data_IF_766652578784
#
_entry.id   IF_766652578784
#
_cell.length_a   1.000
_cell.length_b   1.000
_cell.length_c   1.000
_cell.angle_alpha   90.00
_cell.angle_beta   90.00
_cell.angle_gamma   90.00
#
_symmetry.space_group_name_H-M   'P 1'
#
loop_
_entity.id
_entity.type
_entity.pdbx_description
1 polymer ?
#
# COMPACT_ATOMS: atom_id res chain seq x y z
N UNK A 1 0.63 -12.21 -15.12
CA UNK A 1 0.87 -12.17 -13.56
C UNK A 1 1.52 -11.33 -12.88
N UNK A 2 3.09 -11.54 -13.14
CA UNK A 2 4.11 -10.99 -12.19
C UNK A 2 4.48 -9.40 -13.05
N UNK A 3 3.70 -9.00 -13.99
CA UNK A 3 4.35 -7.76 -14.77
C UNK A 3 3.20 -7.03 -14.28
N UNK A 4 1.63 -7.76 -13.93
CA UNK A 4 0.68 -6.53 -13.60
C UNK A 4 1.11 -5.91 -11.78
N UNK A 5 1.77 -6.91 -11.20
CA UNK A 5 2.11 -7.05 -9.86
C UNK A 5 3.05 -5.89 -10.14
N UNK A 6 4.02 -5.83 -10.60
CA UNK A 6 5.29 -4.89 -10.73
C UNK A 6 4.48 -3.86 -11.02
N UNK A 7 3.86 -3.39 -12.00
CA UNK A 7 2.99 -2.25 -12.40
C UNK A 7 2.46 -1.38 -11.03
N UNK A 8 1.78 -2.62 -9.93
CA UNK A 8 1.15 -2.24 -8.91
C UNK A 8 1.91 -1.18 -7.95
N UNK A 9 3.18 -2.44 -7.80
CA UNK A 9 4.55 -1.86 -7.10
C UNK A 9 4.99 -0.71 -7.56
N UNK A 10 5.59 0.01 -8.98
CA UNK A 10 5.80 0.81 -9.60
C UNK A 10 4.96 1.86 -8.46
N UNK A 11 3.21 1.93 -9.06
CA UNK A 11 2.84 2.68 -8.80
C UNK A 11 3.12 3.05 -7.21
N UNK A 12 2.60 2.43 -6.06
CA UNK A 12 2.78 2.65 -4.96
C UNK A 12 3.84 3.33 -4.33
N UNK A 13 4.71 2.77 -5.20
CA UNK A 13 6.38 3.59 -4.70
C UNK A 13 6.53 4.58 -5.11
N UNK A 14 5.70 5.07 -6.22
CA UNK A 14 5.79 6.56 -7.06
C UNK A 14 4.88 7.64 -5.88
N UNK A 15 3.97 6.84 -5.02
CA UNK A 15 3.22 7.86 -4.32
C UNK A 15 3.39 8.28 -2.83
N UNK A 16 2.92 9.35 -2.76
CA UNK A 16 3.29 10.08 -1.23
C UNK A 16 2.84 9.69 0.12
N UNK A 17 2.59 9.84 0.92
CA UNK A 17 2.03 9.14 1.69
C UNK A 17 0.70 10.16 2.01
N UNK A 18 0.94 11.22 1.89
CA UNK A 18 0.19 12.33 2.70
C UNK A 18 -0.72 12.19 1.13
N UNK A 19 -0.69 11.71 -0.08
CA UNK A 19 -2.03 11.92 -0.85
C UNK A 19 -3.08 10.19 -0.24
N UNK A 20 -2.22 9.93 0.48
CA UNK A 20 -3.59 8.17 1.00
C UNK A 20 -4.74 9.18 1.31
N UNK A 21 -4.33 9.87 2.60
CA UNK A 21 -5.33 10.17 3.62
C UNK A 21 -6.65 11.34 2.58
N UNK A 22 -6.29 12.49 2.08
CA UNK A 22 -6.77 13.23 0.83
C UNK A 22 -8.33 12.82 0.62
N UNK A 23 -9.40 13.35 1.02
CA UNK A 23 -10.65 12.86 1.06
C UNK A 23 -11.26 12.12 1.97
N UNK A 24 -10.23 10.98 2.67
CA UNK A 24 -10.98 10.09 3.80
C UNK A 24 -10.40 10.29 5.10
N UNK A 25 -9.65 11.35 5.60
CA UNK A 25 -9.57 11.36 6.86
C UNK A 25 -10.68 12.16 7.71
N UNK A 26 -11.93 12.47 7.05
CA UNK A 26 -12.89 13.17 8.06
C UNK A 26 -13.90 11.66 8.59
N UNK A 27 -13.76 10.58 7.88
CA UNK A 27 -13.91 9.07 8.57
C UNK A 27 -13.38 8.30 9.22
N UNK A 28 -11.99 8.90 9.39
CA UNK A 28 -11.28 8.01 10.06
C UNK A 28 -10.97 8.50 11.81
N UNK A 29 -10.58 7.72 12.72
CA UNK A 29 -10.02 7.99 14.14
C UNK A 29 -8.88 8.45 13.81
N UNK A 30 -7.98 8.78 14.64
CA UNK A 30 -6.70 9.49 14.94
C UNK A 30 -5.89 8.22 14.69
N UNK A 31 -5.84 7.07 15.65
CA UNK A 31 -4.87 5.59 15.21
C UNK A 31 -5.16 5.48 13.97
N UNK A 32 -5.95 5.52 13.11
CA UNK A 32 -6.61 4.89 11.82
C UNK A 32 -5.48 5.96 10.77
N UNK A 33 -5.68 7.38 10.97
CA UNK A 33 -4.92 8.82 10.35
C UNK A 33 -3.83 8.39 10.54
N UNK A 34 -3.12 7.89 11.72
CA UNK A 34 -1.63 7.24 12.01
C UNK A 34 -1.22 6.37 10.96
N UNK A 35 -1.83 5.19 10.99
CA UNK A 35 -1.43 4.05 10.63
C UNK A 35 -1.31 4.61 8.85
N UNK A 36 -2.32 4.78 7.88
CA UNK A 36 -2.68 5.41 6.56
C UNK A 36 -1.02 6.25 6.29
N UNK A 37 -0.62 7.26 7.44
CA UNK A 37 0.15 8.37 7.17
C UNK A 37 1.64 7.34 7.32
N UNK A 38 1.51 6.34 8.01
CA UNK A 38 3.41 5.41 8.76
C UNK A 38 3.21 4.90 7.84
N UNK A 39 2.25 4.00 7.34
CA UNK A 39 2.57 2.23 7.58
C UNK A 39 1.84 2.00 6.18
N UNK A 40 0.63 2.27 5.90
CA UNK A 40 -0.17 1.71 5.00
C UNK A 40 0.75 1.28 3.61
N UNK A 41 1.20 2.31 3.16
CA UNK A 41 2.18 1.99 2.19
C UNK A 41 3.12 0.49 1.98
N UNK A 42 3.57 1.83 3.03
CA UNK A 42 5.16 0.08 3.27
C UNK A 42 4.27 -1.13 3.73
N UNK A 43 4.05 -1.34 4.19
CA UNK A 43 3.29 -2.87 4.86
C UNK A 43 2.85 -3.32 3.35
N UNK A 44 1.88 -2.94 2.24
CA UNK A 44 1.42 -3.38 1.78
C UNK A 44 2.09 -3.72 0.53
N UNK A 45 3.39 -2.04 0.21
CA UNK A 45 4.07 -3.00 -0.49
C UNK A 45 5.24 -4.26 0.08
N UNK A 46 5.36 -4.27 1.18
CA UNK A 46 6.18 -5.63 1.80
C UNK A 46 5.14 -6.92 1.39
N UNK A 47 3.74 -6.45 1.18
CA UNK A 47 3.12 -7.97 0.90
C UNK A 47 2.97 -8.63 -0.47
N UNK A 48 3.04 -7.34 -1.09
CA UNK A 48 2.77 -7.42 -2.33
C UNK A 48 4.24 -7.87 -3.06
N UNK A 49 5.48 -7.65 -2.84
CA UNK A 49 6.46 -8.21 -2.83
C UNK A 49 7.07 -9.77 -2.13
N UNK A 50 6.42 -9.78 -0.94
CA UNK A 50 6.18 -11.06 -0.39
C UNK A 50 5.59 -12.33 -1.82
N UNK A 51 4.13 -11.58 -2.13
CA UNK A 51 3.42 -12.41 -2.56
C UNK A 51 3.89 -12.54 -4.35
N UNK A 52 4.73 -12.16 -4.81
CA UNK A 52 5.40 -11.83 -5.77
C UNK A 52 6.76 -12.74 -5.79
N UNK A 53 7.53 -13.02 -4.50
CA UNK A 53 8.84 -13.47 -4.51
C UNK A 53 7.83 -15.57 -3.67
N UNK A 54 6.92 -15.57 -3.12
CA UNK A 54 5.96 -16.34 -2.90
C UNK A 54 4.47 -16.36 -3.03
N UNK A 55 4.81 -16.87 -4.77
CA UNK A 55 3.47 -16.96 -5.05
C UNK A 55 2.05 -17.73 -4.00
N UNK A 56 1.37 -17.50 -3.90
CA UNK A 56 0.40 -18.28 -3.13
C UNK A 56 -0.97 -19.31 -4.31
N UNK A 57 -0.03 -20.08 -5.28
CA UNK A 57 -0.69 -21.24 -5.54
C UNK A 57 -2.31 -21.59 -5.18
N UNK A 58 -2.96 -21.45 -5.88
CA UNK A 58 -4.33 -21.42 -5.27
C UNK A 58 -4.54 -22.96 -6.93
#
# INVERSE_FOLDING_TARGET
MSDYLQLCLDLLEGLNDRGLLQGMGELMDEEMKTFVRTKLRTETIGLMKLYREFPIYS
#
